data_IF_595631091614
#
_entry.id   IF_595631091614
#
_cell.length_a   1.000
_cell.length_b   1.000
_cell.length_c   1.000
_cell.angle_alpha   90.00
_cell.angle_beta   90.00
_cell.angle_gamma   90.00
#
_symmetry.space_group_name_H-M   'P 1'
#
loop_
_entity.id
_entity.type
_entity.pdbx_description
1 polymer ?
#
# COMPACT_ATOMS: atom_id res chain seq x y z
N UNK A 1 7.24 9.52 -14.51
CA UNK A 1 6.15 10.61 -13.28
C UNK A 1 4.94 10.01 -13.27
N UNK A 2 4.59 9.47 -11.97
CA UNK A 2 3.34 8.69 -12.28
C UNK A 2 2.61 9.81 -11.33
N UNK A 3 1.92 10.48 -11.78
CA UNK A 3 0.99 11.58 -11.46
C UNK A 3 -0.22 11.49 -10.97
N UNK A 4 -0.76 10.58 -10.17
CA UNK A 4 -2.07 9.84 -9.95
C UNK A 4 -1.88 10.11 -8.27
N UNK A 5 -2.96 10.53 -7.76
CA UNK A 5 -3.40 10.48 -6.80
C UNK A 5 -3.66 9.03 -6.04
N UNK A 6 -3.70 8.47 -4.81
CA UNK A 6 -4.30 7.43 -4.60
C UNK A 6 -5.98 6.79 -4.78
N UNK A 7 -6.30 8.35 -4.72
CA UNK A 7 -8.16 8.04 -4.99
C UNK A 7 -8.13 7.60 -6.47
N UNK A 8 -7.73 8.20 -7.14
CA UNK A 8 -7.50 7.86 -8.98
C UNK A 8 -7.30 6.67 -8.72
N UNK A 9 -6.19 5.59 -8.40
CA UNK A 9 -5.49 4.45 -8.47
C UNK A 9 -6.49 3.62 -8.14
N UNK A 10 -7.31 4.00 -7.22
CA UNK A 10 -8.10 3.05 -6.85
C UNK A 10 -9.89 2.81 -7.87
N UNK A 11 -9.98 3.26 -8.76
CA UNK A 11 -10.25 4.15 -10.06
C UNK A 11 -10.07 3.12 -11.34
N UNK A 12 -8.57 2.91 -11.16
CA UNK A 12 -8.35 2.01 -12.18
C UNK A 12 -8.63 0.58 -12.32
N UNK A 13 -8.80 0.34 -13.44
CA UNK A 13 -9.69 -1.70 -13.18
C UNK A 13 -8.75 -2.37 -12.74
N UNK A 14 -9.62 -3.70 -12.62
CA UNK A 14 -8.49 -4.90 -11.93
C UNK A 14 -7.16 -5.35 -12.97
N UNK A 15 -6.23 -5.53 -12.24
CA UNK A 15 -4.77 -5.95 -12.99
C UNK A 15 -4.45 -4.39 -13.49
N UNK A 16 -4.42 -3.37 -13.25
CA UNK A 16 -3.94 -2.20 -13.85
C UNK A 16 -2.70 -2.49 -13.33
N UNK A 17 -1.55 -2.41 -14.36
CA UNK A 17 -0.38 -2.64 -14.88
C UNK A 17 0.32 -3.58 -14.12
N UNK A 18 -0.39 -4.26 -14.18
CA UNK A 18 0.42 -6.33 -13.86
C UNK A 18 1.29 -6.41 -15.24
N UNK A 19 2.41 -7.09 -15.22
CA UNK A 19 3.05 -7.41 -15.69
C UNK A 19 3.75 -6.47 -16.47
N UNK A 20 4.26 -4.90 -15.50
CA UNK A 20 5.00 -4.00 -16.42
C UNK A 20 6.02 -4.06 -14.61
N UNK A 21 6.98 -3.63 -15.23
CA UNK A 21 8.26 -2.70 -13.83
C UNK A 21 7.57 -1.69 -13.15
N UNK A 22 7.76 -2.15 -11.99
CA UNK A 22 7.75 -0.40 -11.15
C UNK A 22 8.50 -0.36 -10.31
N UNK A 23 9.31 0.80 -10.50
CA UNK A 23 10.12 1.03 -9.13
C UNK A 23 9.78 1.44 -7.96
N UNK A 24 7.79 1.67 -7.79
CA UNK A 24 7.27 1.88 -6.61
C UNK A 24 7.96 1.24 -5.43
N UNK A 25 8.38 1.29 -3.83
CA UNK A 25 7.68 0.46 -3.12
C UNK A 25 6.47 -0.47 -3.37
N UNK A 26 6.67 -1.46 -2.83
CA UNK A 26 5.42 -2.82 -2.70
C UNK A 26 4.46 -2.79 -2.16
N UNK A 27 3.41 -2.22 -1.92
CA UNK A 27 2.75 -2.10 -0.63
C UNK A 27 1.17 -2.77 -1.12
N UNK A 28 0.67 -3.15 -0.48
CA UNK A 28 -0.87 -3.49 -0.27
C UNK A 28 -1.67 -2.31 0.83
N UNK A 29 -2.13 -1.59 0.34
CA UNK A 29 -3.27 0.02 0.29
C UNK A 29 -4.61 -0.94 0.23
N UNK A 30 -5.16 -0.86 1.57
CA UNK A 30 -6.64 -0.96 1.64
C UNK A 30 -7.77 0.06 1.99
N UNK A 31 -9.10 -0.31 1.63
CA UNK A 31 -10.11 1.34 2.15
C UNK A 31 -11.10 0.21 2.46
N UNK A 32 -11.72 0.97 3.37
CA UNK A 32 -13.59 0.71 3.73
C UNK A 32 -13.15 -1.10 4.72
N UNK A 33 -12.17 -1.18 5.03
CA UNK A 33 -11.93 -2.12 5.81
C UNK A 33 -11.56 -2.18 8.05
N UNK A 34 -12.37 -3.02 8.18
CA UNK A 34 -12.14 -2.44 10.25
C UNK A 34 -11.07 -3.33 10.08
N UNK A 35 -10.54 -2.46 11.63
CA UNK A 35 -9.28 -3.49 12.40
C UNK A 35 -9.48 -4.68 12.28
N UNK A 36 -10.50 -5.46 12.47
CA UNK A 36 -10.41 -7.02 12.66
C UNK A 36 -10.33 -7.46 10.95
N UNK A 37 -11.08 -6.84 10.01
CA UNK A 37 -10.34 -7.59 8.66
C UNK A 37 -9.00 -7.33 8.32
N UNK A 38 -8.52 -6.54 8.72
CA UNK A 38 -7.14 -5.94 8.20
C UNK A 38 -6.11 -6.84 9.14
N UNK A 39 -6.62 -7.34 10.42
CA UNK A 39 -5.47 -8.07 10.93
C UNK A 39 -5.25 -9.49 10.38
N UNK A 40 -6.73 -9.93 10.13
CA UNK A 40 -7.14 -11.20 9.46
C UNK A 40 -5.93 -11.47 8.00
N UNK A 41 -6.31 -10.26 7.47
CA UNK A 41 -5.76 -10.05 5.87
C UNK A 41 -4.28 -10.76 6.02
N UNK A 42 -3.39 -9.57 7.00
CA UNK A 42 -2.30 -9.37 7.60
C UNK A 42 -1.74 -11.02 8.00
N UNK A 43 -2.47 -11.64 9.13
CA UNK A 43 -2.31 -12.96 9.49
C UNK A 43 -1.92 -13.98 8.37
N UNK A 44 -3.12 -14.20 7.18
CA UNK A 44 -3.17 -15.09 6.43
C UNK A 44 -2.12 -14.70 5.28
N UNK A 45 -1.49 -13.78 4.57
CA UNK A 45 -0.18 -13.09 4.23
C UNK A 45 1.04 -13.39 4.60
N UNK A 46 1.43 -13.19 6.21
CA UNK A 46 2.49 -13.77 6.83
C UNK A 46 2.41 -15.53 7.27
N UNK A 47 1.03 -15.81 7.08
CA UNK A 47 1.59 -17.83 7.01
C UNK A 47 1.26 -18.12 5.43
N UNK A 48 1.46 -17.43 4.75
CA UNK A 48 1.85 -17.72 2.89
C UNK A 48 3.17 -17.38 2.56
N UNK A 49 4.14 -17.42 3.42
CA UNK A 49 5.26 -17.01 3.54
C UNK A 49 5.45 -16.08 2.26
N UNK A 50 4.37 -14.64 2.13
CA UNK A 50 4.66 -13.93 0.75
C UNK A 50 5.73 -12.99 1.39
N UNK A 51 6.36 -12.38 0.19
CA UNK A 51 7.48 -11.49 0.60
C UNK A 51 7.08 -10.17 1.09
N UNK A 52 8.10 -9.58 1.83
CA UNK A 52 7.21 -8.17 2.89
C UNK A 52 6.68 -7.06 2.51
N UNK A 53 5.68 -6.69 2.57
CA UNK A 53 4.97 -5.69 1.78
C UNK A 53 5.13 -4.39 2.75
N UNK A 54 4.68 -2.97 2.60
CA UNK A 54 4.32 -1.79 3.25
C UNK A 54 2.67 -2.04 3.58
N UNK A 55 2.03 -2.27 4.67
CA UNK A 55 0.74 -1.67 4.67
C UNK A 55 0.08 -0.21 5.27
N UNK A 56 -1.18 -0.12 4.42
CA UNK A 56 -1.63 1.17 4.76
C UNK A 56 -3.04 0.94 4.85
N UNK A 57 -3.97 1.29 5.54
CA UNK A 57 -5.22 1.84 5.68
C UNK A 57 -5.56 2.91 5.16
N UNK A 58 -6.26 3.58 4.19
CA UNK A 58 -6.67 4.76 3.73
C UNK A 58 -7.73 5.75 4.56
N UNK A 59 -6.53 6.94 4.79
CA UNK A 59 -8.29 7.60 5.37
C UNK A 59 -8.05 8.45 4.15
N UNK A 60 -9.42 9.81 4.37
CA UNK A 60 -9.86 10.83 3.52
C UNK A 60 -8.87 11.52 2.97
N UNK A 61 -7.62 11.90 4.16
CA UNK A 61 -6.43 12.60 4.03
C UNK A 61 -5.39 11.84 2.80
N UNK A 62 -5.20 10.70 3.08
CA UNK A 62 -4.05 10.03 2.67
C UNK A 62 -4.77 9.98 0.50
N UNK A 63 -5.90 9.64 0.85
CA UNK A 63 -6.51 9.63 -1.07
C UNK A 63 -6.46 10.59 -1.40
N UNK A 64 -6.09 12.12 -1.11
CA UNK A 64 -5.61 12.94 -2.08
C UNK A 64 -4.15 12.92 -2.62
N UNK A 65 -3.36 11.99 -1.40
CA UNK A 65 -2.27 12.37 -1.78
C UNK A 65 -1.61 11.61 -3.17
N UNK A 66 -0.56 11.94 -3.78
CA UNK A 66 0.26 11.41 -5.08
C UNK A 66 0.34 10.14 -4.33
N UNK A 67 0.30 8.81 -5.15
CA UNK A 67 0.68 7.55 -5.08
C UNK A 67 2.41 7.73 -4.35
N UNK A 68 3.38 8.13 -4.97
CA UNK A 68 4.42 7.79 -4.62
C UNK A 68 4.61 8.79 -3.40
N UNK A 69 4.01 9.76 -2.92
CA UNK A 69 4.02 10.33 -1.60
C UNK A 69 3.63 9.46 -0.68
N UNK A 70 2.46 8.62 -0.51
CA UNK A 70 2.18 7.98 0.38
C UNK A 70 3.32 6.66 0.50
N UNK A 71 3.71 6.20 -0.45
CA UNK A 71 4.62 5.22 -0.47
C UNK A 71 5.71 5.52 0.02
N UNK A 72 6.20 6.59 -0.68
CA UNK A 72 7.53 7.78 0.20
C UNK A 72 7.94 7.76 1.71
N UNK A 73 6.43 7.76 2.59
CA UNK A 73 6.39 7.94 3.93
C UNK A 73 5.99 6.69 4.73
N UNK A 74 5.22 5.76 3.36
CA UNK A 74 5.26 4.28 4.56
C UNK A 74 6.49 3.60 4.87
N UNK A 75 7.50 3.95 3.44
CA UNK A 75 9.28 3.25 3.11
C UNK A 75 10.01 3.88 4.19
N UNK A 76 9.73 5.28 4.66
CA UNK A 76 10.10 5.70 5.61
C UNK A 76 10.01 5.57 6.98
N UNK A 77 8.67 5.52 7.37
CA UNK A 77 8.59 4.36 8.55
C UNK A 77 9.00 3.21 8.63
N UNK A 78 8.75 2.70 7.82
CA UNK A 78 9.47 0.75 8.03
C UNK A 78 10.61 1.26 8.22
N UNK A 79 11.71 1.51 7.45
CA UNK A 79 13.14 2.19 7.23
C UNK A 79 13.46 2.22 9.03
N UNK A 80 12.69 3.44 9.90
CA UNK A 80 12.84 3.98 11.25
C UNK A 80 12.71 2.84 12.10
N UNK A 81 11.30 2.10 11.68
CA UNK A 81 11.06 0.92 12.74
C UNK A 81 12.36 -0.42 12.71
N UNK A 82 13.00 -0.44 11.39
CA UNK A 82 13.43 -1.48 11.52
C UNK A 82 15.07 -0.84 12.06
N UNK A 83 15.52 0.29 12.50
CA UNK A 83 16.59 0.62 13.32
C UNK A 83 16.64 1.14 14.42
N UNK A 84 15.39 0.21 14.99
CA UNK A 84 15.26 -0.08 16.58
C UNK A 84 15.54 -1.60 16.66
#
# INVERSE_FOLDING_TARGET
MFRKTVGEALTLGNRWGMGKASDLPRAVIMSGFTQEEVHIIMSAYRKADLPKQLWATLTPISQSWPIEKLLGELAAEDRALKKD
#
